data_IF_912661945676
#
_entry.id   IF_912661945676
#
_cell.length_a   1.000
_cell.length_b   1.000
_cell.length_c   1.000
_cell.angle_alpha   90.00
_cell.angle_beta   90.00
_cell.angle_gamma   90.00
#
_symmetry.space_group_name_H-M   'P 1'
#
loop_
_entity.id
_entity.type
_entity.pdbx_description
1 polymer ?
#
# COMPACT_ATOMS: atom_id res chain seq x y z
N UNK A 1 -19.74 49.41 40.54
CA UNK A 1 -20.64 47.89 40.39
C UNK A 1 -19.61 46.80 39.84
N UNK A 2 -18.59 46.17 40.47
CA UNK A 2 -18.22 44.76 40.68
C UNK A 2 -18.87 43.59 40.24
N UNK A 3 -18.20 43.17 39.93
CA UNK A 3 -18.74 41.57 40.43
C UNK A 3 -19.98 40.61 39.43
N UNK A 4 -19.89 40.18 38.53
CA UNK A 4 -20.21 38.30 38.47
C UNK A 4 -19.96 38.31 37.30
N UNK A 5 -19.03 37.05 36.98
CA UNK A 5 -18.92 36.08 36.06
C UNK A 5 -17.38 35.30 35.96
N UNK A 6 -17.27 34.49 36.93
CA UNK A 6 -16.07 33.97 37.40
C UNK A 6 -17.06 32.36 37.83
N UNK A 7 -17.65 31.35 37.51
CA UNK A 7 -17.96 29.88 37.65
C UNK A 7 -18.67 29.11 36.62
N UNK A 8 -18.33 29.32 35.14
CA UNK A 8 -18.45 27.69 34.02
C UNK A 8 -17.37 27.36 33.30
N UNK A 9 -16.14 27.02 34.19
CA UNK A 9 -14.95 26.08 33.38
C UNK A 9 -14.19 25.38 33.87
N UNK A 10 -14.90 24.47 34.57
CA UNK A 10 -14.48 23.34 35.80
C UNK A 10 -14.94 22.27 35.27
N UNK A 11 -15.56 21.95 34.15
CA UNK A 11 -16.49 20.60 34.13
C UNK A 11 -16.39 19.71 32.61
N UNK A 12 -15.43 20.61 31.97
CA UNK A 12 -15.07 19.79 30.80
C UNK A 12 -13.71 18.78 30.52
N UNK A 13 -12.89 18.89 31.28
CA UNK A 13 -11.14 18.73 31.04
C UNK A 13 -11.44 17.05 31.96
N UNK A 14 -12.80 16.40 32.75
CA UNK A 14 -12.75 15.13 33.28
C UNK A 14 -13.09 13.81 32.70
N UNK A 15 -13.38 14.35 31.66
CA UNK A 15 -14.35 13.13 30.43
C UNK A 15 -13.26 12.69 29.39
N UNK A 16 -11.74 12.94 29.26
CA UNK A 16 -11.02 12.92 27.79
C UNK A 16 -10.21 11.88 28.50
N UNK A 17 -9.68 11.95 29.74
CA UNK A 17 -8.64 11.07 30.60
C UNK A 17 -8.58 9.34 30.38
N UNK A 18 -9.95 9.13 30.84
CA UNK A 18 -10.80 7.91 30.64
C UNK A 18 -10.68 6.62 29.55
N UNK A 19 -10.16 6.93 28.42
CA UNK A 19 -10.24 6.78 27.04
C UNK A 19 -8.96 6.28 26.43
N UNK A 20 -7.64 6.42 26.83
CA UNK A 20 -6.40 6.27 26.43
C UNK A 20 -5.79 4.99 27.41
N UNK A 21 -6.54 4.24 28.13
CA UNK A 21 -5.48 3.06 28.42
C UNK A 21 -6.00 1.78 28.16
N UNK A 22 -7.10 1.81 27.51
CA UNK A 22 -7.49 0.07 27.39
C UNK A 22 -7.04 -0.47 25.94
N UNK A 23 -5.97 0.06 25.20
CA UNK A 23 -4.85 -0.36 24.13
C UNK A 23 -4.02 -0.66 24.47
N UNK A 24 -3.33 -0.72 25.11
CA UNK A 24 -1.76 -1.36 25.52
C UNK A 24 -2.22 -2.63 26.09
N UNK A 25 -2.97 -3.31 25.91
CA UNK A 25 -2.36 -4.57 26.89
C UNK A 25 -2.66 -5.91 26.19
N UNK A 26 -3.06 -5.83 24.77
CA UNK A 26 -3.50 -7.14 24.22
C UNK A 26 -1.91 -7.23 22.92
N UNK A 27 -0.77 -6.89 23.08
CA UNK A 27 0.12 -6.70 21.95
C UNK A 27 0.83 -7.50 22.72
N UNK A 28 1.44 -8.44 23.83
CA UNK A 28 2.58 -9.13 24.60
C UNK A 28 2.38 -10.46 24.44
N UNK A 29 1.62 -10.77 24.10
CA UNK A 29 1.63 -12.63 24.46
C UNK A 29 1.24 -13.94 23.42
N UNK A 30 2.17 -13.10 21.79
CA UNK A 30 2.13 -14.24 20.86
C UNK A 30 3.33 -14.00 20.09
N UNK A 31 4.90 -14.10 20.93
CA UNK A 31 6.04 -14.98 20.79
C UNK A 31 6.28 -15.82 21.95
N UNK A 32 6.00 -17.16 21.75
CA UNK A 32 6.54 -17.96 22.13
C UNK A 32 6.02 -19.32 21.68
N UNK A 33 6.21 -19.96 20.38
CA UNK A 33 6.32 -21.19 20.19
C UNK A 33 6.88 -21.85 18.86
N UNK A 34 7.79 -21.62 18.33
CA UNK A 34 8.13 -22.68 17.01
C UNK A 34 9.77 -22.92 17.31
N UNK A 35 9.88 -24.18 17.74
CA UNK A 35 10.96 -25.22 17.66
C UNK A 35 10.61 -26.52 17.05
N UNK A 36 11.05 -26.77 16.45
CA UNK A 36 11.54 -27.64 16.07
C UNK A 36 11.16 -29.63 15.95
N UNK A 37 10.68 -30.26 15.61
CA UNK A 37 10.93 -31.87 14.85
C UNK A 37 10.93 -31.52 13.76
N UNK A 38 12.00 -32.37 12.75
CA UNK A 38 12.45 -32.23 11.94
C UNK A 38 12.27 -34.14 12.44
N UNK A 39 11.81 -35.22 11.75
CA UNK A 39 12.64 -36.40 11.68
C UNK A 39 11.61 -37.34 10.53
N UNK A 40 12.56 -37.73 9.71
CA UNK A 40 13.16 -38.80 8.30
C UNK A 40 12.59 -40.16 8.89
N UNK A 41 11.99 -41.16 7.98
CA UNK A 41 12.60 -42.05 8.20
C UNK A 41 11.50 -42.80 7.29
N UNK A 42 12.16 -43.25 6.00
CA UNK A 42 12.11 -44.22 4.90
C UNK A 42 11.76 -45.89 5.84
N UNK A 43 11.56 -46.44 4.93
CA UNK A 43 11.56 -47.91 4.62
C UNK A 43 10.31 -48.33 3.82
N UNK A 44 10.73 -49.37 3.05
CA UNK A 44 10.56 -49.89 2.05
C UNK A 44 10.34 -51.14 2.80
N UNK A 45 8.95 -52.02 2.53
CA UNK A 45 9.68 -53.25 1.67
C UNK A 45 8.27 -54.43 1.99
N UNK A 46 8.02 -54.75 0.64
CA UNK A 46 8.11 -55.98 -0.12
C UNK A 46 7.34 -57.21 0.61
N UNK A 47 6.18 -57.66 0.19
CA UNK A 47 5.91 -58.87 -0.95
C UNK A 47 5.95 -60.43 0.34
N UNK A 48 4.76 -60.82 0.18
CA UNK A 48 4.93 -62.11 0.24
C UNK A 48 3.54 -62.58 0.21
N UNK A 49 3.24 -63.12 -1.58
CA UNK A 49 1.92 -64.21 -1.46
C UNK A 49 1.66 -65.23 -0.63
N UNK A 50 0.50 -66.04 -0.05
CA UNK A 50 0.41 -67.24 -0.54
C UNK A 50 -1.37 -67.75 -0.99
N UNK A 51 -1.43 -68.42 -2.00
CA UNK A 51 -2.95 -68.94 -2.05
C UNK A 51 -3.10 -70.54 -1.20
N UNK A 52 -4.56 -70.31 -1.02
CA UNK A 52 -5.13 -71.51 -0.97
C UNK A 52 -6.37 -71.15 -0.77
N UNK A 53 -7.83 -71.49 -1.58
CA UNK A 53 -8.57 -71.92 -2.27
C UNK A 53 -9.54 -72.42 -0.76
N UNK A 54 -10.78 -72.01 -1.31
CA UNK A 54 -11.99 -73.15 -1.06
C UNK A 54 -13.43 -72.78 0.31
N UNK A 55 -14.03 -72.07 -0.02
CA UNK A 55 -15.12 -73.10 0.05
C UNK A 55 -16.61 -71.91 0.04
N UNK A 56 -17.57 -71.90 -1.07
CA UNK A 56 -18.65 -71.68 -0.31
C UNK A 56 -19.21 -71.48 0.32
N UNK A 57 -19.92 -70.67 1.15
CA UNK A 57 -21.26 -70.94 2.15
C UNK A 57 -21.93 -69.50 1.52
N UNK A 58 -23.02 -69.64 0.92
CA UNK A 58 -23.77 -68.38 1.15
C UNK A 58 -25.06 -68.52 2.44
N UNK A 59 -24.57 -67.18 3.32
CA UNK A 59 -25.62 -67.07 4.05
C UNK A 59 -26.03 -65.54 3.71
N UNK A 60 -27.13 -65.36 3.72
CA UNK A 60 -27.63 -64.04 3.98
C UNK A 60 -27.23 -63.74 5.36
N UNK A 61 -26.07 -62.41 5.36
CA UNK A 61 -26.53 -62.00 6.66
C UNK A 61 -27.59 -60.41 6.31
N UNK A 62 -28.60 -60.36 6.96
CA UNK A 62 -28.76 -59.30 6.79
C UNK A 62 -27.77 -58.75 7.93
N UNK A 63 -26.99 -57.59 7.56
CA UNK A 63 -26.46 -56.66 8.00
C UNK A 63 -27.24 -56.00 8.82
N UNK A 64 -27.34 -56.30 10.35
CA UNK A 64 -28.43 -55.61 11.29
C UNK A 64 -27.63 -54.20 11.79
N UNK A 65 -27.20 -53.44 10.83
CA UNK A 65 -26.36 -52.18 11.29
C UNK A 65 -27.10 -51.20 12.36
N UNK A 66 -26.35 -51.37 13.57
CA UNK A 66 -26.50 -51.00 14.92
C UNK A 66 -26.86 -49.21 14.55
N UNK A 67 -28.33 -49.26 15.11
CA UNK A 67 -28.89 -47.34 14.41
C UNK A 67 -27.55 -46.35 15.29
N UNK A 68 -26.36 -46.98 16.39
CA UNK A 68 -25.78 -46.15 16.53
C UNK A 68 -24.62 -46.10 15.62
N UNK A 69 -24.15 -47.01 14.69
CA UNK A 69 -23.06 -47.02 13.97
C UNK A 69 -23.42 -46.44 13.08
N UNK A 70 -24.62 -46.09 12.21
CA UNK A 70 -25.45 -45.09 11.76
C UNK A 70 -24.67 -43.99 11.81
N UNK A 71 -25.53 -43.18 13.37
CA UNK A 71 -24.85 -42.02 13.63
C UNK A 71 -23.70 -41.75 14.01
N UNK A 72 -22.61 -42.55 14.46
CA UNK A 72 -21.67 -42.41 14.42
C UNK A 72 -20.97 -41.99 13.05
N UNK A 73 -21.24 -42.75 11.92
CA UNK A 73 -21.34 -41.95 10.35
C UNK A 73 -21.73 -40.82 10.08
N UNK A 74 -22.96 -40.95 10.03
CA UNK A 74 -23.84 -39.59 9.88
C UNK A 74 -22.71 -38.40 11.22
N UNK A 75 -22.14 -38.50 12.36
CA UNK A 75 -21.96 -37.23 13.06
C UNK A 75 -20.05 -36.77 12.23
N UNK A 76 -19.34 -38.43 11.77
CA UNK A 76 -18.33 -38.19 11.63
C UNK A 76 -18.08 -37.81 9.53
N UNK A 77 -19.23 -38.18 8.91
CA UNK A 77 -19.69 -37.15 7.85
C UNK A 77 -19.79 -35.38 8.06
N UNK A 78 -20.82 -35.15 9.40
CA UNK A 78 -20.45 -33.79 9.69
C UNK A 78 -19.54 -33.14 9.61
N UNK A 79 -18.70 -33.92 10.84
CA UNK A 79 -17.06 -33.38 11.41
C UNK A 79 -16.61 -32.89 10.15
N UNK A 80 -16.72 -33.92 8.80
CA UNK A 80 -15.22 -33.76 8.18
C UNK A 80 -16.15 -32.61 6.92
N UNK A 81 -17.33 -32.45 7.17
CA UNK A 81 -17.69 -31.54 5.65
C UNK A 81 -17.84 -30.13 6.97
N UNK A 82 -18.20 -30.10 8.27
CA UNK A 82 -17.25 -28.70 9.06
C UNK A 82 -15.81 -28.56 8.79
N UNK A 83 -14.78 -29.61 9.08
CA UNK A 83 -13.79 -29.31 9.17
C UNK A 83 -13.13 -29.22 7.07
N UNK A 84 -13.65 -29.12 6.26
CA UNK A 84 -13.23 -28.51 4.97
C UNK A 84 -13.91 -27.18 5.19
N UNK A 85 -15.19 -27.28 5.42
CA UNK A 85 -15.73 -26.16 5.61
C UNK A 85 -14.83 -24.69 6.45
N UNK A 86 -14.12 -24.94 7.62
CA UNK A 86 -13.47 -24.47 8.11
C UNK A 86 -11.84 -24.24 7.39
N UNK A 87 -11.30 -25.26 6.38
CA UNK A 87 -10.53 -25.02 6.04
C UNK A 87 -10.44 -24.20 4.70
N UNK A 88 -11.53 -24.44 4.42
CA UNK A 88 -12.18 -23.31 3.50
C UNK A 88 -11.82 -21.98 3.66
N UNK A 89 -12.89 -21.34 4.77
CA UNK A 89 -13.12 -20.50 5.34
C UNK A 89 -11.68 -19.46 5.88
N UNK A 90 -11.08 -20.14 6.68
CA UNK A 90 -9.14 -19.78 6.84
C UNK A 90 -8.72 -20.08 5.68
N UNK A 91 -8.61 -20.82 4.38
CA UNK A 91 -7.41 -20.33 3.08
C UNK A 91 -8.21 -19.17 3.15
N UNK A 92 -9.87 -18.79 3.16
CA UNK A 92 -9.84 -17.14 2.06
C UNK A 92 -9.77 -15.91 3.01
N UNK A 93 -9.93 -16.19 4.67
CA UNK A 93 -9.53 -15.72 5.50
C UNK A 93 -8.07 -15.05 5.25
N UNK A 94 -7.13 -15.79 5.11
CA UNK A 94 -5.90 -15.73 4.54
C UNK A 94 -5.60 -14.83 3.58
N UNK A 95 -6.24 -15.35 2.55
CA UNK A 95 -5.97 -14.58 1.52
C UNK A 95 -6.61 -13.42 1.62
N UNK A 96 -7.78 -12.97 1.99
CA UNK A 96 -8.08 -12.03 2.33
C UNK A 96 -7.18 -10.99 3.02
N UNK A 97 -6.81 -11.31 3.73
CA UNK A 97 -5.82 -10.57 5.27
C UNK A 97 -4.38 -10.33 4.43
N UNK A 98 -3.95 -10.61 3.32
CA UNK A 98 -3.03 -10.78 2.88
C UNK A 98 -3.33 -9.57 1.78
N UNK A 99 -4.43 -9.46 0.60
CA UNK A 99 -4.88 -8.29 0.34
C UNK A 99 -4.64 -7.19 0.95
N UNK A 100 -5.66 -7.18 2.07
CA UNK A 100 -5.69 -5.96 3.17
C UNK A 100 -4.34 -5.51 3.44
N UNK A 101 -3.14 -6.34 3.36
CA UNK A 101 -2.19 -5.74 4.18
C UNK A 101 -1.44 -5.11 2.64
N UNK A 102 -1.45 -5.70 1.72
CA UNK A 102 -1.11 -4.83 0.16
C UNK A 102 -1.65 -3.74 0.30
N UNK A 103 -2.87 -4.18 0.25
CA UNK A 103 -4.07 -2.25 -0.02
C UNK A 103 -3.52 -1.33 0.78
N UNK A 104 -3.54 -1.37 2.08
CA UNK A 104 -2.89 -0.65 3.18
C UNK A 104 -1.63 -0.05 2.96
N UNK A 105 -0.69 -0.94 2.30
CA UNK A 105 0.61 -0.36 1.99
C UNK A 105 1.13 0.20 0.99
N UNK A 106 0.14 0.16 0.31
CA UNK A 106 -0.10 0.67 -1.45
C UNK A 106 -1.18 2.32 -1.29
N UNK A 107 -2.08 2.52 -0.22
CA UNK A 107 -2.72 3.34 0.69
C UNK A 107 -1.82 4.30 1.16
N UNK A 108 -0.84 3.83 2.23
CA UNK A 108 0.29 4.41 3.18
C UNK A 108 1.13 5.08 1.98
N UNK A 109 1.37 4.37 1.12
CA UNK A 109 2.59 4.72 0.35
C UNK A 109 1.81 6.04 -0.90
N UNK A 110 0.69 6.13 -0.73
CA UNK A 110 0.01 7.23 -2.02
C UNK A 110 -0.68 8.32 -0.94
N UNK A 111 -0.63 8.02 0.36
CA UNK A 111 -1.32 9.06 0.82
C UNK A 111 -1.62 10.68 1.07
N UNK A 112 -0.31 10.98 0.23
CA UNK A 112 -0.16 12.45 0.05
C UNK A 112 -0.40 12.98 -1.69
N UNK A 113 -0.51 11.71 -2.04
CA UNK A 113 -0.81 12.09 -3.16
C UNK A 113 -1.44 12.91 -3.75
N UNK A 114 -2.89 13.11 -3.13
CA UNK A 114 -3.94 14.25 -3.52
C UNK A 114 -3.09 15.90 -2.97
N UNK A 115 -3.01 15.67 -2.00
CA UNK A 115 -2.58 16.92 -1.16
C UNK A 115 -1.59 17.43 -2.12
N UNK A 116 -0.21 16.49 -2.42
CA UNK A 116 0.77 16.70 -3.27
C UNK A 116 0.49 17.53 -4.87
N UNK A 117 -0.41 16.83 -5.54
CA UNK A 117 -1.63 17.25 -6.64
C UNK A 117 -1.81 18.56 -6.60
N UNK A 118 -2.58 18.81 -5.86
CA UNK A 118 -3.31 20.20 -5.65
C UNK A 118 -2.07 21.07 -4.88
N UNK A 119 -1.64 21.21 -4.48
CA UNK A 119 -0.11 22.14 -4.12
C UNK A 119 0.66 22.39 -5.87
N UNK A 120 0.62 21.54 -6.72
CA UNK A 120 1.63 21.79 -7.63
C UNK A 120 1.47 23.44 -8.27
N UNK A 121 -0.15 23.69 -8.79
CA UNK A 121 -0.63 24.64 -8.97
C UNK A 121 0.29 26.12 -8.39
N UNK A 122 0.07 25.82 -7.39
CA UNK A 122 0.53 26.73 -6.26
C UNK A 122 2.28 26.84 -6.66
N UNK A 123 3.19 26.26 -6.98
CA UNK A 123 4.48 25.89 -7.13
C UNK A 123 4.80 26.73 -8.59
N UNK A 124 3.91 26.31 -9.27
CA UNK A 124 3.97 26.65 -10.43
C UNK A 124 3.29 28.05 -11.12
N UNK A 125 2.84 28.99 -9.78
CA UNK A 125 2.66 30.48 -9.81
C UNK A 125 3.60 31.13 -9.02
N UNK A 126 4.89 30.24 -8.13
CA UNK A 126 5.45 30.99 -7.90
C UNK A 126 6.80 31.16 -8.68
N UNK A 127 7.27 29.70 -9.47
CA UNK A 127 7.63 30.08 -10.74
C UNK A 127 7.90 30.26 -11.49
N UNK A 128 6.60 31.39 -11.93
CA UNK A 128 6.27 32.25 -12.76
C UNK A 128 6.55 33.69 -12.44
N UNK A 129 6.08 33.97 -11.03
CA UNK A 129 6.33 35.30 -10.41
C UNK A 129 8.10 35.40 -9.82
N UNK A 130 8.53 34.27 -10.01
CA UNK A 130 10.24 34.27 -10.08
C UNK A 130 10.83 34.55 -11.59
N UNK A 131 10.17 34.59 -12.82
CA UNK A 131 10.54 34.94 -14.21
C UNK A 131 10.31 36.22 -14.08
N UNK A 132 10.08 36.95 -13.13
CA UNK A 132 9.34 38.48 -13.45
C UNK A 132 10.66 39.20 -13.15
N UNK A 133 10.68 39.79 -14.29
CA UNK A 133 12.52 40.78 -14.03
C UNK A 133 12.25 42.12 -13.46
N UNK A 134 12.93 42.56 -12.57
CA UNK A 134 12.62 44.18 -12.12
C UNK A 134 14.10 44.47 -11.50
N UNK A 135 14.24 45.67 -12.13
CA UNK A 135 15.62 46.43 -11.48
C UNK A 135 15.82 46.70 -9.99
N UNK A 136 14.22 47.19 -9.41
CA UNK A 136 14.60 48.10 -8.35
C UNK A 136 15.41 47.32 -6.98
N UNK A 137 16.12 47.81 -6.42
CA UNK A 137 16.59 46.89 -5.32
C UNK A 137 15.42 46.22 -4.11
N UNK A 138 14.24 46.92 -3.86
CA UNK A 138 13.31 46.07 -3.08
C UNK A 138 12.79 45.39 -3.91
N UNK A 139 12.41 45.24 -5.45
CA UNK A 139 12.09 44.08 -5.95
C UNK A 139 12.72 42.84 -6.12
N UNK A 140 14.18 43.28 -6.01
CA UNK A 140 15.19 41.88 -5.95
C UNK A 140 15.01 41.22 -4.88
N UNK A 141 15.18 42.16 -3.68
CA UNK A 141 15.25 41.32 -2.04
C UNK A 141 14.32 40.62 -1.54
N UNK A 142 12.76 41.37 -2.13
CA UNK A 142 11.51 40.53 -2.59
C UNK A 142 11.19 39.22 -3.14
N UNK A 143 12.01 39.47 -4.59
CA UNK A 143 12.28 38.17 -5.41
C UNK A 143 13.29 37.24 -4.46
N UNK A 144 14.65 37.44 -4.02
CA UNK A 144 14.86 36.83 -3.43
C UNK A 144 14.26 35.99 -2.34
N UNK A 145 13.73 36.40 -1.16
CA UNK A 145 12.84 36.35 -0.34
C UNK A 145 12.00 35.07 -0.97
N UNK A 146 10.90 35.29 -1.55
CA UNK A 146 9.84 34.08 -2.61
C UNK A 146 11.02 32.93 -3.11
N UNK A 147 12.36 32.91 -3.68
CA UNK A 147 13.23 32.19 -3.84
C UNK A 147 13.17 31.48 -2.49
N UNK A 148 13.76 31.57 -1.90
CA UNK A 148 14.18 31.54 -0.32
C UNK A 148 12.67 29.97 -0.07
N UNK A 149 11.47 30.59 0.13
CA UNK A 149 10.13 30.08 0.18
C UNK A 149 10.17 29.05 -0.78
N UNK A 150 10.66 29.38 -1.70
CA UNK A 150 10.20 28.15 -3.18
C UNK A 150 11.05 26.95 -2.96
N UNK A 151 12.26 27.16 -2.30
CA UNK A 151 12.98 26.32 -2.34
C UNK A 151 13.20 25.45 -1.18
N UNK A 152 12.69 26.13 -0.08
CA UNK A 152 12.20 25.61 1.80
C UNK A 152 10.81 24.38 1.12
N UNK A 153 10.28 24.95 0.38
CA UNK A 153 8.56 24.47 -0.15
C UNK A 153 8.83 23.07 -0.96
N UNK A 154 9.65 23.31 -1.52
CA UNK A 154 10.20 22.21 -2.75
C UNK A 154 10.64 20.95 -1.93
N UNK A 155 11.97 21.35 -0.65
CA UNK A 155 12.78 20.27 0.03
C UNK A 155 11.84 19.89 0.65
N UNK A 156 10.51 20.52 1.38
CA UNK A 156 9.84 19.69 2.32
C UNK A 156 8.69 18.78 1.83
N UNK A 157 8.93 18.85 0.28
CA UNK A 157 7.85 18.17 -0.32
C UNK A 157 8.57 17.36 -1.14
N UNK A 158 9.89 17.51 -1.29
CA UNK A 158 10.86 15.89 -1.83
C UNK A 158 10.88 15.29 -0.98
N UNK A 159 10.64 16.02 0.17
CA UNK A 159 11.29 14.74 2.08
C UNK A 159 9.98 14.24 2.03
N UNK A 160 8.63 14.41 1.68
CA UNK A 160 7.34 13.26 1.71
C UNK A 160 7.56 12.52 0.27
N UNK A 161 8.78 12.90 -0.27
CA UNK A 161 8.98 11.78 -0.99
C UNK A 161 8.18 12.00 -3.06
N UNK A 162 8.25 13.75 -2.77
CA UNK A 162 8.26 13.73 -4.26
C UNK A 162 9.14 14.16 -5.09
N UNK A 163 9.44 13.73 -6.07
CA UNK A 163 10.62 13.84 -6.96
C UNK A 163 10.49 14.36 -8.62
N UNK A 164 10.92 15.44 -9.12
CA UNK A 164 10.86 16.38 -10.27
C UNK A 164 11.70 15.60 -11.70
N UNK A 165 10.65 15.43 -12.48
CA UNK A 165 10.93 14.43 -13.64
C UNK A 165 11.94 15.63 -14.21
N UNK A 166 13.15 14.54 -14.81
CA UNK A 166 14.16 14.89 -15.52
C UNK A 166 14.38 15.40 -16.64
N UNK A 167 13.89 16.32 -17.54
CA UNK A 167 14.33 16.75 -18.72
C UNK A 167 15.37 17.39 -19.68
N UNK A 168 16.30 18.07 -18.82
CA UNK A 168 17.27 18.71 -19.38
C UNK A 168 18.27 17.28 -20.37
N UNK A 169 18.10 17.58 -21.36
CA UNK A 169 18.74 16.94 -22.28
C UNK A 169 18.59 15.79 -22.38
N UNK A 170 17.52 14.60 -21.61
CA UNK A 170 16.74 13.42 -21.70
C UNK A 170 16.15 13.71 -22.94
N UNK A 171 15.77 11.98 -23.78
CA UNK A 171 14.97 11.74 -24.70
C UNK A 171 13.40 11.61 -24.40
N UNK A 172 12.81 12.55 -25.65
CA UNK A 172 11.35 12.20 -24.72
C UNK A 172 10.39 10.85 -25.00
N UNK A 173 10.39 10.81 -23.10
CA UNK A 173 9.71 9.89 -22.88
C UNK A 173 8.00 9.69 -22.47
N UNK A 174 6.71 9.36 -23.43
CA UNK A 174 5.68 9.45 -23.19
C UNK A 174 5.19 9.73 -21.91
N UNK A 175 5.66 8.40 -21.32
CA UNK A 175 5.59 8.01 -19.30
C UNK A 175 5.42 9.04 -18.80
N UNK A 176 6.39 9.94 -18.64
CA UNK A 176 6.96 11.10 -18.16
C UNK A 176 6.99 12.56 -18.52
N UNK A 177 6.48 12.77 -20.17
CA UNK A 177 6.87 13.77 -21.02
C UNK A 177 5.78 13.88 -21.67
N UNK A 178 5.39 15.33 -21.86
CA UNK A 178 4.04 15.55 -22.76
C UNK A 178 4.60 16.91 -23.45
N UNK A 179 5.00 16.42 -24.60
CA UNK A 179 4.86 17.67 -26.01
C UNK A 179 3.83 18.02 -26.28
N UNK A 180 4.56 19.12 -26.36
CA UNK A 180 2.99 20.22 -26.19
C UNK A 180 3.48 21.37 -28.03
N UNK A 181 4.83 21.16 -28.04
CA UNK A 181 5.64 21.74 -29.08
C UNK A 181 6.21 21.42 -29.96
N UNK A 182 7.33 21.65 -30.98
CA UNK A 182 7.74 21.16 -31.64
C UNK A 182 9.01 22.08 -31.77
N UNK A 183 10.33 21.81 -31.97
CA UNK A 183 11.67 23.14 -32.51
C UNK A 183 12.43 22.27 -33.19
N UNK A 184 13.36 22.84 -34.14
CA UNK A 184 13.75 22.48 -34.98
C UNK A 184 14.99 23.57 -34.55
N UNK A 185 15.98 22.69 -33.44
CA UNK A 185 17.25 23.10 -33.32
C UNK A 185 18.56 22.27 -33.49
N UNK A 186 19.65 22.84 -34.29
CA UNK A 186 20.49 21.78 -34.84
C UNK A 186 21.31 21.34 -33.69
N UNK A 187 21.08 21.81 -32.72
CA UNK A 187 22.18 21.74 -31.82
C UNK A 187 21.63 20.78 -30.59
N UNK A 188 20.78 19.85 -30.84
CA UNK A 188 19.76 18.82 -30.09
C UNK A 188 19.60 17.51 -31.33
N UNK A 189 19.24 16.07 -30.50
CA UNK A 189 19.15 15.37 -31.61
C UNK A 189 17.71 14.89 -31.85
N UNK A 190 17.54 14.12 -32.93
CA UNK A 190 15.56 13.91 -33.12
C UNK A 190 15.12 13.35 -32.07
N UNK A 191 13.81 13.98 -31.44
CA UNK A 191 13.12 12.99 -30.27
C UNK A 191 13.67 13.66 -29.31
N UNK A 192 15.03 14.39 -28.93
CA UNK A 192 15.38 15.28 -27.57
C UNK A 192 14.73 16.42 -27.11
N UNK A 193 14.60 16.33 -25.57
CA UNK A 193 13.59 17.68 -25.21
C UNK A 193 14.19 18.88 -25.48
N UNK A 194 14.12 19.78 -25.98
CA UNK A 194 14.89 21.16 -26.47
C UNK A 194 14.60 22.23 -24.98
N UNK A 195 13.12 22.33 -24.40
CA UNK A 195 13.17 22.98 -23.21
C UNK A 195 12.23 22.19 -22.46
N UNK A 196 12.48 22.79 -21.38
CA UNK A 196 10.98 22.57 -20.11
C UNK A 196 9.65 23.97 -20.02
N UNK A 197 8.83 23.25 -20.22
CA UNK A 197 7.97 24.55 -20.42
C UNK A 197 6.70 24.34 -18.85
N UNK A 198 6.94 23.48 -18.50
CA UNK A 198 6.36 23.02 -17.01
C UNK A 198 6.54 22.10 -16.14
N UNK A 199 7.33 22.51 -15.41
CA UNK A 199 7.82 20.92 -14.65
C UNK A 199 6.85 19.92 -14.34
N UNK A 200 7.24 18.72 -14.38
CA UNK A 200 6.75 17.22 -13.93
C UNK A 200 7.21 16.88 -12.94
N UNK A 201 6.12 16.55 -12.15
CA UNK A 201 6.78 15.76 -10.74
C UNK A 201 6.35 14.39 -10.78
N UNK A 202 6.78 13.16 -9.70
CA UNK A 202 6.14 11.81 -9.45
C UNK A 202 6.05 12.37 -8.17
N UNK A 203 5.81 11.20 -7.68
CA UNK A 203 5.71 10.78 -6.38
C UNK A 203 5.90 9.10 -6.04
N UNK A 204 7.22 9.14 -5.87
CA UNK A 204 7.94 7.44 -5.74
C UNK A 204 8.16 7.21 -7.28
N UNK A 205 6.85 6.10 -7.39
CA UNK A 205 6.96 5.11 -9.00
C UNK A 205 5.26 6.02 -9.76
N UNK A 206 5.04 6.96 -9.63
CA UNK A 206 4.14 7.14 -9.78
C UNK A 206 3.64 8.46 -10.46
N UNK A 207 3.80 8.90 -11.43
CA UNK A 207 3.40 10.29 -12.21
C UNK A 207 2.54 10.63 -11.68
N UNK A 208 2.69 11.73 -11.09
CA UNK A 208 1.52 13.01 -10.81
C UNK A 208 1.07 14.16 -11.65
N UNK A 209 2.00 14.43 -12.20
CA UNK A 209 1.89 15.70 -13.27
C UNK A 209 3.03 15.11 -14.23
N UNK A 210 2.89 15.07 -15.78
CA UNK A 210 4.19 14.92 -16.73
C UNK A 210 4.94 16.16 -16.95
N UNK A 211 5.94 16.22 -17.29
CA UNK A 211 6.51 17.49 -17.66
C UNK A 211 6.15 18.11 -19.12
N UNK A 212 5.81 19.27 -19.20
CA UNK A 212 5.44 19.81 -20.38
C UNK A 212 6.17 19.86 -21.24
N UNK A 213 6.94 19.63 -22.40
CA UNK A 213 8.31 19.99 -22.73
C UNK A 213 8.16 20.54 -24.13
N UNK A 214 9.09 20.78 -25.02
CA UNK A 214 9.34 21.09 -26.41
C UNK A 214 10.15 19.74 -26.80
N UNK A 215 10.07 19.41 -27.83
CA UNK A 215 10.71 18.55 -28.51
C UNK A 215 11.25 18.61 -30.27
N UNK A 216 12.65 18.38 -30.03
CA UNK A 216 13.36 18.96 -31.28
C UNK A 216 12.58 17.31 -32.50
N UNK A 217 12.48 18.12 -33.62
CA UNK A 217 12.10 17.39 -35.10
C UNK A 217 13.38 16.50 -35.45
#
# INVERSE_FOLDING_TARGET
MAEKNESVNSQTDAQEEVQSQDVEQETSEEQASTEQTDVNSDAQNESSSHTTSDEESTADEEENVDPKDEEIQQLKEQVKENEDKYLSLYAEFENYKRRLQKENQTMKKYQSQSVLTDILPTIDNIERALQIEGEDEQFQSLQKGVKMVHESLLKALEDNGLEVIKTDGEQFDPNYHQAVMQDDNPDYESGQITQELQTGYKLKDRVLRPSMVKVNQ
#
